data_IF_575336949535
#
_entry.id   IF_575336949535
#
_cell.length_a   1.000
_cell.length_b   1.000
_cell.length_c   1.000
_cell.angle_alpha   90.00
_cell.angle_beta   90.00
_cell.angle_gamma   90.00
#
_symmetry.space_group_name_H-M   'P 1'
#
loop_
_entity.id
_entity.type
_entity.pdbx_description
1 polymer ?
#
# COMPACT_ATOMS: atom_id res chain seq x y z
N UNK A 1 26.67 3.62 -6.25
CA UNK A 1 26.89 4.54 -7.11
C UNK A 1 26.25 3.61 -8.14
N UNK A 2 25.52 3.92 -9.04
CA UNK A 2 24.11 3.13 -10.24
C UNK A 2 24.66 2.82 -11.33
N UNK A 3 26.03 3.53 -11.25
CA UNK A 3 26.60 3.37 -13.09
C UNK A 3 26.28 3.73 -14.02
N UNK A 4 25.12 4.82 -13.58
CA UNK A 4 24.17 5.26 -14.95
C UNK A 4 25.14 6.07 -15.64
N UNK A 5 25.12 6.74 -16.97
CA UNK A 5 25.81 7.81 -17.63
C UNK A 5 24.40 8.92 -17.49
N UNK A 6 25.02 10.12 -16.47
CA UNK A 6 24.32 11.13 -16.79
C UNK A 6 23.43 11.60 -18.61
N UNK A 7 24.76 11.31 -19.48
CA UNK A 7 24.17 12.40 -20.68
C UNK A 7 23.51 10.88 -21.87
N UNK A 8 23.72 9.66 -21.50
CA UNK A 8 23.21 8.96 -21.91
C UNK A 8 21.95 7.85 -21.35
N UNK A 9 22.10 8.01 -20.26
CA UNK A 9 21.25 6.87 -19.57
C UNK A 9 21.56 5.55 -19.43
N UNK A 10 20.78 4.68 -19.44
CA UNK A 10 20.75 3.46 -19.03
C UNK A 10 20.85 2.50 -21.18
N UNK A 11 21.40 1.99 -21.12
CA UNK A 11 21.35 1.02 -22.28
C UNK A 11 20.61 -0.16 -22.55
N UNK A 12 19.80 -0.81 -22.97
CA UNK A 12 18.77 -1.60 -23.07
C UNK A 12 19.36 -2.78 -22.13
N UNK A 13 20.49 -3.59 -22.56
CA UNK A 13 20.85 -4.29 -22.34
C UNK A 13 20.68 -4.26 -20.69
N UNK A 14 21.30 -2.85 -20.06
CA UNK A 14 21.75 -2.26 -18.76
C UNK A 14 20.14 -2.65 -17.66
N UNK A 15 19.05 -2.01 -18.77
CA UNK A 15 17.79 -2.09 -18.14
C UNK A 15 17.55 -3.58 -17.77
N UNK A 16 17.16 -3.96 -18.45
CA UNK A 16 17.01 -5.34 -18.51
C UNK A 16 18.16 -6.55 -17.21
N UNK A 17 19.35 -5.84 -17.39
CA UNK A 17 20.37 -6.24 -15.93
C UNK A 17 19.63 -5.96 -14.81
N UNK A 18 19.57 -4.62 -14.50
CA UNK A 18 18.94 -3.59 -13.58
C UNK A 18 17.76 -4.63 -12.77
N UNK A 19 16.78 -4.74 -13.72
CA UNK A 19 15.41 -5.58 -13.64
C UNK A 19 15.71 -6.75 -12.84
N UNK A 20 16.41 -7.57 -13.86
CA UNK A 20 16.89 -9.17 -13.23
C UNK A 20 17.20 -8.79 -11.92
N UNK A 21 18.06 -7.85 -11.38
CA UNK A 21 18.88 -7.69 -10.23
C UNK A 21 17.82 -7.23 -8.75
N UNK A 22 16.84 -6.38 -9.00
CA UNK A 22 16.32 -5.01 -8.18
C UNK A 22 14.74 -5.67 -8.59
N UNK A 23 14.11 -5.72 -9.55
CA UNK A 23 13.13 -5.97 -9.96
C UNK A 23 12.40 -4.77 -10.71
N UNK A 24 11.09 -4.60 -11.24
CA UNK A 24 10.42 -3.63 -11.15
C UNK A 24 9.67 -2.58 -10.64
N UNK A 25 9.23 -1.34 -10.34
CA UNK A 25 9.07 -0.35 -9.72
C UNK A 25 7.41 -0.53 -9.43
N UNK A 26 7.25 -1.65 -9.01
CA UNK A 26 5.89 -1.83 -8.67
C UNK A 26 5.53 -1.86 -7.25
N UNK A 27 4.14 -1.82 -6.51
CA UNK A 27 4.47 -1.67 -5.25
C UNK A 27 3.97 -3.42 -4.88
N UNK A 28 4.88 -3.89 -3.88
CA UNK A 28 4.73 -4.98 -3.60
C UNK A 28 2.87 -5.51 -3.15
N UNK A 29 2.15 -6.41 -4.50
CA UNK A 29 1.12 -6.82 -4.13
C UNK A 29 0.81 -8.06 -2.83
N UNK A 30 0.31 -7.51 -1.72
CA UNK A 30 0.15 -8.70 -0.91
C UNK A 30 -1.13 -9.88 -1.70
N UNK A 31 -0.69 -10.11 -1.91
CA UNK A 31 -1.92 -11.46 -2.59
C UNK A 31 -2.82 -11.64 -2.17
N UNK A 32 -3.94 -12.04 -2.68
CA UNK A 32 -5.31 -11.99 -2.56
C UNK A 32 -5.53 -13.15 -1.23
N UNK A 33 -5.74 -12.43 -0.04
CA UNK A 33 -5.67 -13.27 0.84
C UNK A 33 -6.85 -14.29 0.66
N UNK A 34 -6.89 -15.52 1.21
CA UNK A 34 -7.93 -17.00 1.07
C UNK A 34 -9.01 -15.88 1.74
N UNK A 35 -10.30 -16.06 1.57
CA UNK A 35 -11.29 -15.93 2.15
C UNK A 35 -11.26 -16.77 3.77
N UNK A 36 -10.68 -17.88 3.80
CA UNK A 36 -10.17 -18.21 5.47
C UNK A 36 -9.59 -17.40 5.87
N UNK A 37 -8.34 -17.18 5.85
CA UNK A 37 -7.78 -15.66 6.25
C UNK A 37 -8.18 -14.99 6.45
N UNK A 38 -9.12 -14.03 5.88
CA UNK A 38 -10.16 -12.99 5.81
C UNK A 38 -10.95 -13.27 7.09
N UNK A 39 -12.05 -14.36 7.30
CA UNK A 39 -13.11 -15.05 7.88
C UNK A 39 -11.91 -15.17 9.55
N UNK A 40 -11.00 -15.86 9.96
CA UNK A 40 -9.99 -15.91 10.88
C UNK A 40 -9.75 -13.93 11.09
N UNK A 41 -8.92 -13.02 10.48
CA UNK A 41 -8.65 -12.01 10.98
C UNK A 41 -9.98 -11.21 11.09
N UNK A 42 -10.88 -11.18 10.57
CA UNK A 42 -12.20 -10.62 11.28
C UNK A 42 -12.45 -11.47 12.45
N UNK A 43 -12.54 -12.45 12.79
CA UNK A 43 -12.79 -13.13 14.13
C UNK A 43 -11.98 -13.36 15.31
N UNK A 44 -10.72 -12.39 14.82
CA UNK A 44 -9.85 -12.10 15.92
C UNK A 44 -9.82 -10.78 16.04
N UNK A 45 -10.58 -10.20 15.38
CA UNK A 45 -10.76 -8.49 16.13
C UNK A 45 -11.64 -8.26 17.80
N UNK A 46 -10.64 -7.75 18.53
CA UNK A 46 -10.81 -7.34 19.80
C UNK A 46 -12.35 -7.15 20.42
N UNK A 47 -13.32 -6.18 19.22
CA UNK A 47 -14.35 -6.40 19.59
C UNK A 47 -15.39 -7.34 19.22
N UNK A 48 -14.93 -8.22 18.12
CA UNK A 48 -15.82 -9.47 17.85
C UNK A 48 -15.21 -10.69 18.89
N UNK A 49 -14.03 -10.90 19.37
CA UNK A 49 -13.63 -11.63 20.70
C UNK A 49 -14.60 -11.42 21.49
N UNK A 50 -14.29 -10.11 22.32
CA UNK A 50 -15.54 -9.76 23.48
C UNK A 50 -16.93 -10.31 23.07
N UNK A 51 -17.49 -10.40 22.05
CA UNK A 51 -18.32 -11.11 21.49
C UNK A 51 -18.72 -12.09 21.47
N UNK A 52 -18.06 -12.68 21.14
CA UNK A 52 -17.43 -14.76 20.92
C UNK A 52 -17.90 -14.52 22.56
N UNK A 53 -16.90 -13.93 23.13
CA UNK A 53 -16.72 -14.59 24.81
C UNK A 53 -17.94 -14.08 25.36
N UNK A 54 -18.85 -13.39 25.14
CA UNK A 54 -20.39 -13.48 25.67
C UNK A 54 -21.20 -14.43 25.18
N UNK A 55 -20.70 -14.98 23.99
CA UNK A 55 -21.85 -15.68 23.07
C UNK A 55 -21.65 -17.43 24.24
N UNK A 56 -20.06 -17.55 24.09
CA UNK A 56 -20.21 -18.62 24.68
C UNK A 56 -20.59 -19.04 26.27
N UNK A 57 -20.45 -17.58 27.38
CA UNK A 57 -20.95 -17.57 28.84
C UNK A 57 -22.26 -17.61 28.18
N UNK A 58 -23.25 -17.12 27.30
CA UNK A 58 -24.64 -17.16 27.42
C UNK A 58 -25.34 -18.50 27.04
N UNK A 59 -24.42 -19.31 26.35
CA UNK A 59 -24.73 -20.66 25.39
C UNK A 59 -24.38 -21.37 27.42
N UNK A 60 -23.31 -21.33 27.69
CA UNK A 60 -22.99 -22.39 29.17
C UNK A 60 -24.15 -22.13 30.00
N UNK A 61 -24.69 -21.01 30.21
CA UNK A 61 -25.59 -20.32 31.28
C UNK A 61 -27.30 -20.77 31.05
N UNK A 62 -27.49 -21.12 29.98
CA UNK A 62 -28.67 -21.61 28.89
C UNK A 62 -28.76 -22.85 28.82
N UNK A 63 -27.79 -23.76 28.75
CA UNK A 63 -27.49 -25.26 28.40
C UNK A 63 -27.49 -25.85 30.07
N UNK A 64 -26.84 -25.04 31.22
CA UNK A 64 -27.30 -25.35 32.89
C UNK A 64 -28.50 -25.24 33.20
N UNK A 65 -29.11 -24.18 32.53
CA UNK A 65 -30.23 -23.78 32.93
C UNK A 65 -31.41 -25.01 32.12
N UNK A 66 -30.87 -25.07 31.30
CA UNK A 66 -31.76 -26.42 30.40
C UNK A 66 -32.00 -27.73 31.33
N UNK A 67 -30.55 -28.48 31.91
CA UNK A 67 -30.22 -29.04 32.32
C UNK A 67 -31.37 -29.20 34.04
N UNK A 68 -30.77 -27.72 34.82
CA UNK A 68 -31.54 -27.39 36.42
C UNK A 68 -33.16 -27.65 36.34
N UNK A 69 -33.78 -27.97 35.02
CA UNK A 69 -35.25 -27.39 35.00
C UNK A 69 -35.60 -25.97 35.17
N UNK A 70 -34.69 -24.80 34.73
CA UNK A 70 -34.61 -23.82 35.02
C UNK A 70 -35.61 -22.96 33.74
N UNK A 71 -36.29 -21.79 33.50
CA UNK A 71 -36.38 -21.40 31.94
C UNK A 71 -34.78 -21.24 31.53
N UNK A 72 -35.17 -21.41 30.23
CA UNK A 72 -33.71 -21.27 29.22
C UNK A 72 -34.20 -20.37 28.26
N UNK A 73 -33.32 -19.73 27.30
CA UNK A 73 -33.99 -18.66 26.06
C UNK A 73 -32.70 -18.65 24.94
N UNK A 74 -33.23 -19.80 23.66
CA UNK A 74 -32.52 -19.94 22.74
C UNK A 74 -32.51 -18.72 22.06
N UNK A 75 -33.77 -17.90 22.08
CA UNK A 75 -33.37 -16.91 20.78
C UNK A 75 -32.54 -15.59 21.32
N UNK A 76 -32.15 -15.94 22.90
CA UNK A 76 -30.95 -14.75 23.19
C UNK A 76 -29.82 -14.86 22.36
N UNK A 77 -29.40 -16.69 22.90
CA UNK A 77 -28.81 -17.33 21.93
C UNK A 77 -28.42 -17.01 20.09
N UNK A 78 -29.28 -17.49 19.90
CA UNK A 78 -29.29 -17.37 18.02
C UNK A 78 -29.21 -15.70 17.76
N UNK A 79 -29.52 -14.68 18.31
CA UNK A 79 -29.88 -13.15 18.05
C UNK A 79 -28.08 -12.70 18.49
N UNK A 80 -27.59 -13.36 19.29
CA UNK A 80 -25.73 -13.27 19.77
C UNK A 80 -25.01 -13.72 18.29
N UNK A 81 -25.46 -15.08 18.27
CA UNK A 81 -24.62 -15.25 16.87
C UNK A 81 -25.27 -15.53 15.67
N UNK A 82 -26.33 -14.51 15.34
CA UNK A 82 -26.68 -13.62 14.35
C UNK A 82 -26.40 -12.45 14.30
N UNK A 83 -25.74 -11.44 15.20
CA UNK A 83 -24.98 -10.55 15.30
C UNK A 83 -23.65 -10.76 15.29
N UNK A 84 -22.90 -11.62 15.34
CA UNK A 84 -21.40 -12.09 14.86
C UNK A 84 -21.58 -12.23 13.67
N UNK A 85 -22.59 -13.32 12.75
CA UNK A 85 -22.61 -13.40 11.70
C UNK A 85 -22.60 -11.89 10.60
N UNK A 86 -23.65 -11.23 11.53
CA UNK A 86 -24.12 -10.52 10.08
C UNK A 86 -22.55 -9.05 10.22
N UNK A 87 -21.94 -9.38 11.49
CA UNK A 87 -20.45 -8.55 11.80
C UNK A 87 -19.58 -8.79 10.70
N UNK A 88 -19.01 -10.13 10.96
CA UNK A 88 -18.00 -11.29 9.92
C UNK A 88 -18.29 -10.56 8.51
N UNK A 89 -19.93 -11.03 7.79
CA UNK A 89 -20.01 -10.59 6.48
C UNK A 89 -19.99 -9.24 6.12
N UNK A 90 -20.51 -8.20 6.95
CA UNK A 90 -19.87 -6.61 7.07
C UNK A 90 -18.45 -6.41 6.60
N UNK A 91 -17.73 -6.72 7.31
CA UNK A 91 -16.34 -6.57 7.89
C UNK A 91 -15.54 -7.22 5.93
N UNK A 92 -16.07 -8.70 5.95
CA UNK A 92 -15.03 -9.01 4.71
C UNK A 92 -15.47 -8.49 3.26
N UNK A 93 -17.34 -8.32 3.46
CA UNK A 93 -17.32 -7.22 2.06
C UNK A 93 -16.68 -6.05 1.92
N UNK A 94 -16.60 -5.06 3.17
CA UNK A 94 -16.06 -4.14 3.35
C UNK A 94 -15.29 -4.25 2.81
N UNK A 95 -13.70 -4.97 3.42
CA UNK A 95 -12.52 -5.01 2.78
C UNK A 95 -12.18 -5.75 1.52
N UNK A 96 -13.05 -6.39 1.26
CA UNK A 96 -13.48 -6.67 -0.58
C UNK A 96 -13.35 -5.31 -1.43
N UNK A 97 -14.07 -4.41 -1.02
CA UNK A 97 -14.43 -3.35 -1.50
C UNK A 97 -13.23 -2.62 -1.60
N UNK A 98 -12.50 -2.04 -0.16
CA UNK A 98 -11.59 -1.39 0.00
C UNK A 98 -10.40 -1.74 -1.04
N UNK A 99 -9.91 -3.25 -0.93
CA UNK A 99 -9.15 -4.15 -1.63
C UNK A 99 -8.71 -3.78 -3.24
N UNK A 100 -10.53 -3.66 -3.73
CA UNK A 100 -10.88 -3.10 -4.92
C UNK A 100 -10.71 -2.34 -5.46
N UNK A 101 -10.99 -1.04 -4.76
CA UNK A 101 -10.66 0.13 -4.92
C UNK A 101 -9.03 0.92 -5.06
N UNK A 102 -8.18 0.08 -4.01
CA UNK A 102 -6.96 0.59 -4.29
C UNK A 102 -6.41 -0.10 -4.87
N UNK A 103 -6.57 -1.24 -5.96
CA UNK A 103 -6.29 -2.01 -6.91
C UNK A 103 -6.57 -1.27 -7.85
N UNK A 104 -7.16 -0.75 -8.07
CA UNK A 104 -7.57 -0.07 -9.47
C UNK A 104 -6.89 1.67 -9.22
N UNK A 105 -6.86 2.08 -8.05
CA UNK A 105 -5.57 3.30 -7.64
C UNK A 105 -4.46 2.96 -8.23
N UNK A 106 -4.24 2.03 -8.04
CA UNK A 106 -2.55 1.19 -8.03
C UNK A 106 -2.59 1.12 -9.53
N UNK A 107 -3.57 0.64 -10.16
CA UNK A 107 -3.24 0.46 -11.74
C UNK A 107 -2.97 1.86 -12.72
N UNK A 108 -3.84 2.73 -11.97
CA UNK A 108 -3.84 3.91 -12.66
C UNK A 108 -2.42 4.43 -12.69
N UNK A 109 -1.64 4.48 -11.78
CA UNK A 109 -0.57 5.13 -10.76
C UNK A 109 0.57 4.34 -11.55
N UNK A 110 0.26 2.65 -11.61
CA UNK A 110 1.72 1.83 -12.36
C UNK A 110 1.13 2.41 -13.87
N UNK A 111 0.52 2.51 -14.42
CA UNK A 111 0.29 2.77 -16.04
C UNK A 111 0.35 4.26 -16.50
N UNK A 112 1.00 5.37 -15.26
CA UNK A 112 1.27 6.72 -15.43
C UNK A 112 2.60 6.75 -16.45
N UNK A 113 2.92 7.26 -17.53
CA UNK A 113 4.01 7.66 -18.29
C UNK A 113 5.01 8.60 -17.54
N UNK A 114 5.85 8.34 -17.57
CA UNK A 114 6.63 8.81 -17.09
C UNK A 114 8.26 8.89 -18.58
N UNK A 115 8.59 10.32 -18.48
CA UNK A 115 10.07 10.84 -18.92
C UNK A 115 11.38 10.31 -18.67
N UNK A 116 11.82 9.37 -19.86
CA UNK A 116 13.33 8.92 -19.22
C UNK A 116 14.44 9.09 -20.11
N UNK A 117 15.56 9.09 -19.70
CA UNK A 117 16.74 9.39 -21.05
C UNK A 117 17.21 7.56 -21.00
N UNK A 118 16.85 7.09 -21.87
CA UNK A 118 17.81 6.04 -22.63
C UNK A 118 18.58 5.30 -23.90
N UNK A 119 19.32 5.45 -23.84
CA UNK A 119 20.68 5.24 -25.20
C UNK A 119 20.44 6.50 -25.63
N UNK A 120 20.62 7.55 -24.80
CA UNK A 120 21.05 9.03 -25.59
C UNK A 120 19.79 9.43 -25.85
N UNK A 121 18.40 8.73 -25.16
CA UNK A 121 17.11 9.60 -26.11
C UNK A 121 16.57 9.47 -24.57
N UNK A 122 15.41 11.18 -24.97
CA UNK A 122 13.70 10.74 -24.29
C UNK A 122 12.82 9.94 -24.32
N UNK A 123 13.10 9.16 -23.89
CA UNK A 123 11.60 7.56 -23.99
C UNK A 123 10.42 8.09 -22.99
N UNK A 124 9.20 7.73 -22.99
CA UNK A 124 8.03 7.47 -22.18
C UNK A 124 8.09 6.29 -21.80
N UNK A 125 7.70 5.99 -20.80
CA UNK A 125 7.84 4.46 -20.22
C UNK A 125 6.89 4.26 -19.33
N UNK A 126 5.98 3.66 -18.98
CA UNK A 126 4.99 2.92 -17.94
C UNK A 126 6.09 3.53 -16.63
N UNK A 127 5.80 3.82 -15.24
CA UNK A 127 5.90 4.03 -14.38
C UNK A 127 6.57 2.56 -13.69
N UNK A 128 5.77 1.62 -13.68
CA UNK A 128 6.02 0.31 -13.31
C UNK A 128 7.64 -0.11 -14.10
N UNK A 129 7.71 0.17 -15.21
CA UNK A 129 9.18 -0.14 -16.30
C UNK A 129 10.46 0.39 -16.00
N UNK A 130 10.24 1.99 -14.86
CA UNK A 130 11.33 1.95 -14.27
C UNK A 130 12.32 1.58 -13.18
N UNK A 131 13.68 1.37 -13.67
CA UNK A 131 14.63 0.24 -12.71
C UNK A 131 15.64 1.16 -11.84
N UNK A 132 16.67 0.92 -11.43
CA UNK A 132 17.25 1.53 -10.59
C UNK A 132 18.30 1.52 -11.47
N UNK A 133 18.55 3.06 -11.31
CA UNK A 133 19.59 3.54 -12.30
C UNK A 133 19.53 4.41 -13.77
N UNK A 134 18.19 4.38 -14.16
CA UNK A 134 17.21 5.93 -14.49
C UNK A 134 17.62 6.53 -14.66
N UNK A 135 17.32 7.57 -15.60
CA UNK A 135 17.43 8.80 -15.61
C UNK A 135 15.92 9.26 -15.54
N UNK A 136 15.91 9.94 -15.12
CA UNK A 136 14.42 10.71 -14.86
C UNK A 136 14.63 12.37 -15.50
N UNK A 137 13.55 12.45 -16.54
CA UNK A 137 13.17 14.01 -16.84
C UNK A 137 11.91 14.44 -16.71
N UNK A 138 12.46 15.46 -15.49
CA UNK A 138 10.94 15.83 -14.89
C UNK A 138 11.09 16.93 -15.23
N UNK A 139 9.63 17.50 -15.47
CA UNK A 139 9.68 18.89 -15.64
C UNK A 139 8.20 19.55 -14.38
N UNK A 140 8.00 20.79 -14.73
CA UNK A 140 7.23 21.70 -13.53
C UNK A 140 5.60 21.04 -14.12
N UNK A 141 5.07 20.19 -12.79
CA UNK A 141 3.57 19.56 -12.42
C UNK A 141 3.93 18.50 -12.38
N UNK A 142 5.17 17.98 -12.86
CA UNK A 142 5.35 16.40 -12.73
C UNK A 142 5.19 15.48 -11.36
N UNK A 143 4.73 14.43 -11.57
CA UNK A 143 4.69 13.72 -10.50
C UNK A 143 5.47 13.23 -9.90
N UNK A 144 6.59 12.78 -8.83
CA UNK A 144 7.88 12.22 -8.39
C UNK A 144 7.79 10.81 -7.96
N UNK A 145 8.03 9.64 -9.11
CA UNK A 145 7.29 8.41 -8.72
C UNK A 145 8.78 7.36 -8.77
N UNK A 146 9.17 7.73 -8.29
CA UNK A 146 10.65 6.80 -7.56
C UNK A 146 11.51 7.77 -6.68
N UNK A 147 12.14 7.39 -5.85
CA UNK A 147 13.25 7.86 -4.86
C UNK A 147 14.54 7.83 -6.21
N UNK A 148 14.71 9.41 -5.99
CA UNK A 148 16.18 9.54 -6.60
C UNK A 148 17.22 10.38 -5.97
N UNK A 149 18.35 10.72 -6.65
CA UNK A 149 19.31 11.56 -6.74
C UNK A 149 18.97 12.87 -7.37
N UNK A 150 18.93 14.44 -7.44
CA UNK A 150 19.00 15.49 -8.43
C UNK A 150 20.29 14.97 -8.57
N UNK A 151 20.35 15.30 -10.12
CA UNK A 151 21.56 14.98 -10.78
C UNK A 151 21.80 16.63 -11.36
N UNK A 152 21.16 17.26 -11.87
CA UNK A 152 21.06 18.86 -12.66
C UNK A 152 19.76 18.93 -12.32
N UNK A 153 19.19 20.74 -12.21
CA UNK A 153 18.13 21.38 -12.10
C UNK A 153 18.43 22.62 -11.98
N UNK A 154 17.30 23.44 -12.24
CA UNK A 154 17.57 25.10 -12.47
C UNK A 154 16.24 25.39 -11.01
N UNK A 155 16.35 25.83 -10.12
CA UNK A 155 15.45 26.20 -9.11
C UNK A 155 14.31 25.12 -9.11
N UNK A 156 14.94 23.99 -8.60
CA UNK A 156 13.71 22.98 -8.78
C UNK A 156 12.61 22.76 -7.23
N UNK A 157 11.59 23.06 -6.90
CA UNK A 157 10.94 23.25 -5.82
C UNK A 157 9.33 21.96 -5.67
N UNK A 158 9.92 20.92 -4.32
CA UNK A 158 9.16 19.66 -4.58
C UNK A 158 7.61 20.27 -3.57
N UNK A 159 6.63 19.70 -4.15
CA UNK A 159 5.51 20.12 -2.92
C UNK A 159 5.37 18.93 -2.55
N UNK A 160 5.68 18.74 -1.13
CA UNK A 160 5.92 17.96 -0.17
C UNK A 160 5.07 17.77 0.69
N UNK A 161 4.04 18.90 0.55
CA UNK A 161 2.41 18.74 1.51
C UNK A 161 1.44 17.58 1.49
N UNK A 162 1.45 15.97 0.74
CA UNK A 162 1.22 15.27 1.15
C UNK A 162 2.02 14.62 2.10
N UNK A 163 3.40 14.64 2.74
CA UNK A 163 4.24 13.48 3.35
C UNK A 163 4.39 14.30 4.92
N UNK A 164 4.57 15.79 4.45
CA UNK A 164 4.75 16.49 5.67
C UNK A 164 3.70 17.41 6.06
N UNK A 165 2.81 17.89 5.75
CA UNK A 165 1.59 18.50 5.79
C UNK A 165 1.53 20.14 5.39
N UNK A 166 3.21 20.58 4.87
CA UNK A 166 3.11 21.79 5.13
C UNK A 166 2.60 22.24 3.74
N UNK A 167 2.17 23.47 3.21
CA UNK A 167 1.72 24.14 2.44
C UNK A 167 2.52 24.34 1.16
N UNK A 168 3.99 24.91 1.91
CA UNK A 168 4.95 25.46 1.16
C UNK A 168 6.19 24.53 0.62
N UNK A 169 6.14 24.81 -1.06
CA UNK A 169 7.61 23.57 -1.55
C UNK A 169 9.06 24.32 -1.24
N UNK A 170 9.17 22.93 -1.09
CA UNK A 170 10.54 22.56 -0.30
C UNK A 170 11.22 22.88 -1.82
N UNK A 171 12.57 24.07 -1.82
CA UNK A 171 13.69 23.72 -2.80
C UNK A 171 14.67 22.91 -2.75
N UNK A 172 14.94 21.93 -4.16
CA UNK A 172 15.96 21.15 -4.15
C UNK A 172 16.80 21.30 -4.87
N UNK A 173 18.28 21.17 -4.24
CA UNK A 173 19.45 21.26 -4.55
C UNK A 173 20.15 20.33 -5.12
N UNK A 174 20.68 20.15 -6.21
CA UNK A 174 21.55 18.95 -6.79
C UNK A 174 23.23 18.86 -5.55
N UNK A 175 23.61 20.00 -5.22
CA UNK A 175 24.86 19.82 -4.73
C UNK A 175 24.60 19.55 -2.95
N UNK A 176 23.36 19.75 -2.49
CA UNK A 176 22.77 19.32 -1.05
C UNK A 176 23.51 17.75 -0.72
N UNK A 177 24.46 17.45 0.47
CA UNK A 177 24.34 15.83 1.21
C UNK A 177 23.85 16.28 2.09
N UNK A 178 22.81 14.85 2.40
CA UNK A 178 22.65 14.60 3.04
C UNK A 178 23.07 14.19 4.46
N UNK A 179 23.45 14.65 5.90
CA UNK A 179 24.03 13.83 7.02
C UNK A 179 23.20 12.55 7.56
N UNK A 180 23.82 11.69 7.93
CA UNK A 180 23.08 10.38 8.36
C UNK A 180 21.91 10.58 9.27
N UNK A 181 21.86 11.75 9.83
CA UNK A 181 20.45 12.02 10.79
C UNK A 181 19.47 13.21 10.55
N UNK A 182 19.75 13.63 9.11
CA UNK A 182 18.96 14.80 8.34
C UNK A 182 17.66 14.07 8.61
N UNK A 183 16.14 14.89 8.86
CA UNK A 183 15.30 14.68 8.70
C UNK A 183 14.93 14.01 7.46
N UNK A 184 13.60 12.94 7.09
CA UNK A 184 13.44 12.70 5.36
C UNK A 184 12.52 13.63 4.93
N UNK A 185 11.89 14.40 5.93
CA UNK A 185 10.75 15.58 5.40
C UNK A 185 11.25 17.01 6.20
#
# INVERSE_FOLDING_TARGET
>A
ATGADPEHGLSESQVQASRQKYGANTFVRTGTESMLKRIWDASTEPMLLMLIFAAIITLAVNITRYFTGGEYNFLECAGIFAAIFLSVAITIVTEGKSAKAFEALSKINEDTLIKVLRDGEPQLIPQKDIVIGDILLIETGDKIVADGRLISGNDLSADESALTGESLPVKKDATFTCQENTPVA
#
